data_IF_854530650670
#
_entry.id   IF_854530650670
#
_cell.length_a   1.000
_cell.length_b   1.000
_cell.length_c   1.000
_cell.angle_alpha   90.00
_cell.angle_beta   90.00
_cell.angle_gamma   90.00
#
_symmetry.space_group_name_H-M   'P 1'
#
loop_
_entity.id
_entity.type
_entity.pdbx_description
1 polymer ?
#
# COMPACT_ATOMS: atom_id res chain seq x y z
N UNK A 1 -24.06 12.26 -40.33
CA UNK A 1 -23.40 11.45 -40.66
C UNK A 1 -22.29 10.80 -39.76
N UNK A 2 -23.13 9.53 -39.20
CA UNK A 2 -22.12 8.50 -38.10
C UNK A 2 -21.09 7.98 -38.67
N UNK A 3 -19.96 7.86 -37.85
CA UNK A 3 -18.87 7.04 -38.52
C UNK A 3 -18.36 6.29 -37.30
N UNK A 4 -18.68 5.17 -37.71
CA UNK A 4 -18.29 3.89 -36.88
C UNK A 4 -17.23 3.44 -37.17
N UNK A 5 -16.53 3.43 -35.86
CA UNK A 5 -15.32 2.42 -36.03
C UNK A 5 -14.97 1.60 -35.48
N UNK A 6 -14.77 0.27 -36.12
CA UNK A 6 -14.38 -1.09 -35.32
C UNK A 6 -12.82 -1.14 -35.16
N UNK A 7 -12.76 -0.97 -33.88
CA UNK A 7 -11.76 -1.94 -32.97
C UNK A 7 -11.60 -3.73 -33.35
N UNK A 8 -10.59 -3.66 -34.14
CA UNK A 8 -10.45 -5.06 -34.44
C UNK A 8 -9.52 -5.64 -32.99
N UNK A 9 -9.76 -6.90 -32.60
CA UNK A 9 -9.25 -7.59 -31.69
C UNK A 9 -8.30 -8.09 -31.95
N UNK A 10 -6.73 -8.11 -31.86
CA UNK A 10 -5.82 -8.47 -31.80
C UNK A 10 -5.55 -9.56 -30.80
N UNK A 11 -5.42 -11.10 -30.90
CA UNK A 11 -5.51 -11.92 -29.79
C UNK A 11 -3.92 -12.40 -30.17
N UNK A 12 -2.73 -12.00 -29.18
CA UNK A 12 -1.65 -12.92 -28.83
C UNK A 12 -1.41 -14.15 -29.03
N UNK A 13 -0.58 -15.33 -29.83
CA UNK A 13 -0.89 -16.22 -29.49
C UNK A 13 -0.05 -16.79 -28.52
N UNK A 14 -0.10 -18.02 -27.44
CA UNK A 14 0.59 -18.55 -26.15
C UNK A 14 1.54 -19.39 -27.32
N UNK A 15 3.03 -19.34 -26.33
CA UNK A 15 4.49 -19.90 -26.80
C UNK A 15 4.25 -20.70 -26.04
N UNK A 16 4.27 -22.36 -26.00
CA UNK A 16 4.60 -22.95 -25.17
C UNK A 16 6.09 -23.47 -25.22
N UNK A 17 6.84 -23.39 -24.15
CA UNK A 17 8.23 -23.92 -23.87
C UNK A 17 8.13 -24.98 -23.68
N UNK A 18 8.64 -25.91 -23.86
CA UNK A 18 8.96 -27.82 -23.87
C UNK A 18 9.92 -27.89 -22.79
N UNK A 19 9.56 -28.67 -21.32
CA UNK A 19 10.52 -28.92 -20.56
C UNK A 19 11.91 -30.18 -21.06
N UNK A 20 12.91 -30.08 -21.39
CA UNK A 20 14.43 -30.37 -21.21
C UNK A 20 14.49 -31.36 -19.96
N UNK A 21 14.30 -32.73 -19.69
CA UNK A 21 15.18 -33.41 -18.60
C UNK A 21 16.08 -33.78 -19.21
N UNK A 22 17.20 -33.57 -18.59
CA UNK A 22 18.75 -34.21 -18.46
C UNK A 22 18.84 -35.03 -17.10
N UNK A 23 19.01 -36.61 -17.03
CA UNK A 23 19.57 -37.33 -16.11
C UNK A 23 20.99 -37.73 -16.50
N UNK A 24 21.19 -38.22 -15.91
CA UNK A 24 22.21 -39.08 -15.90
C UNK A 24 23.66 -39.06 -14.48
N UNK A 25 23.99 -40.74 -13.88
CA UNK A 25 25.46 -40.13 -13.51
C UNK A 25 25.34 -40.88 -12.04
N UNK A 26 25.68 -42.03 -11.74
CA UNK A 26 25.94 -43.16 -10.94
C UNK A 26 27.52 -42.62 -10.83
N UNK A 27 27.56 -43.11 -9.58
CA UNK A 27 28.99 -43.43 -8.72
C UNK A 27 28.62 -44.80 -7.10
N UNK A 28 29.09 -45.91 -8.01
CA UNK A 28 29.31 -46.34 -6.76
C UNK A 28 30.30 -46.43 -6.18
N UNK A 29 30.21 -46.76 -4.78
CA UNK A 29 31.27 -47.16 -3.49
C UNK A 29 31.41 -48.38 -3.40
N UNK A 30 32.72 -48.98 -3.16
CA UNK A 30 32.75 -50.14 -3.15
C UNK A 30 33.25 -50.34 -1.60
N UNK A 31 32.53 -51.95 -1.20
CA UNK A 31 32.19 -52.47 0.30
C UNK A 31 34.35 -52.66 0.56
N UNK A 32 34.35 -52.52 1.47
CA UNK A 32 35.53 -53.00 2.41
C UNK A 32 35.07 -54.09 3.80
N UNK A 33 35.17 -55.01 3.75
CA UNK A 33 34.71 -55.71 5.37
C UNK A 33 36.27 -55.68 6.29
N UNK A 34 35.74 -55.16 7.07
CA UNK A 34 36.56 -55.23 8.16
C UNK A 34 35.87 -55.62 9.61
N UNK A 35 36.02 -56.98 9.90
CA UNK A 35 36.24 -57.65 10.85
C UNK A 35 36.64 -56.90 12.35
N UNK A 36 35.62 -57.06 13.70
CA UNK A 36 36.02 -56.83 15.22
C UNK A 36 35.29 -55.96 15.45
N UNK A 37 34.43 -56.77 16.87
CA UNK A 37 34.61 -56.19 18.09
C UNK A 37 33.23 -55.44 18.37
N UNK A 38 32.05 -56.52 18.81
CA UNK A 38 30.93 -55.89 19.27
C UNK A 38 31.24 -54.71 21.02
N UNK A 39 31.09 -53.98 20.99
CA UNK A 39 31.21 -53.29 22.61
C UNK A 39 29.65 -52.79 22.56
N UNK A 40 29.21 -52.74 23.62
CA UNK A 40 27.66 -52.01 23.54
C UNK A 40 27.89 -50.60 24.41
N UNK A 41 27.09 -50.15 22.87
CA UNK A 41 27.24 -48.53 22.66
C UNK A 41 26.24 -48.26 23.93
N UNK A 42 26.30 -47.66 24.75
CA UNK A 42 25.19 -46.93 25.87
C UNK A 42 25.23 -45.60 25.10
N UNK A 43 23.81 -45.74 24.89
CA UNK A 43 23.17 -44.48 24.08
C UNK A 43 23.21 -43.32 25.34
N UNK A 44 24.04 -41.92 25.17
CA UNK A 44 23.77 -41.07 25.88
C UNK A 44 22.04 -40.54 26.12
N UNK A 45 21.65 -41.33 26.90
CA UNK A 45 20.24 -40.17 27.16
C UNK A 45 20.29 -38.98 26.95
N UNK A 46 19.53 -38.69 25.50
CA UNK A 46 19.41 -37.08 25.17
C UNK A 46 18.07 -36.65 26.28
N UNK A 47 18.84 -36.12 27.45
CA UNK A 47 18.37 -35.25 28.23
C UNK A 47 16.66 -34.55 27.19
N UNK A 48 15.53 -35.05 27.54
CA UNK A 48 14.62 -33.90 26.87
C UNK A 48 14.11 -32.79 27.21
N UNK A 49 15.12 -32.09 28.14
CA UNK A 49 15.21 -30.85 28.69
C UNK A 49 15.72 -29.78 27.77
N UNK A 50 16.90 -29.97 27.10
CA UNK A 50 17.64 -29.05 26.24
C UNK A 50 17.25 -28.97 25.03
N UNK A 51 15.64 -28.90 24.56
CA UNK A 51 15.29 -28.36 23.24
C UNK A 51 15.16 -26.74 23.91
N UNK A 52 16.20 -26.43 23.48
CA UNK A 52 16.36 -24.66 23.54
C UNK A 52 14.97 -23.96 23.00
N UNK A 53 14.56 -23.32 23.85
CA UNK A 53 13.59 -22.30 23.78
C UNK A 53 13.81 -21.81 22.21
N UNK A 54 13.12 -21.52 21.46
CA UNK A 54 13.54 -20.97 19.73
C UNK A 54 13.74 -19.79 20.35
N UNK A 55 15.18 -18.84 20.19
CA UNK A 55 15.35 -17.89 20.52
C UNK A 55 14.34 -16.93 19.54
N UNK A 56 13.42 -15.83 20.19
CA UNK A 56 12.77 -15.18 19.62
C UNK A 56 13.37 -14.10 18.56
N UNK A 57 13.03 -14.74 17.49
CA UNK A 57 13.75 -13.62 15.42
C UNK A 57 13.33 -12.46 16.43
N UNK A 58 14.42 -11.67 16.05
CA UNK A 58 14.21 -10.08 16.74
C UNK A 58 13.24 -9.67 15.35
N UNK A 59 11.66 -9.17 15.85
CA UNK A 59 11.04 -8.46 15.20
C UNK A 59 11.93 -7.63 14.38
N UNK A 60 11.81 -7.22 13.37
CA UNK A 60 12.85 -6.17 12.73
C UNK A 60 11.93 -5.27 12.52
N UNK A 61 12.01 -4.34 13.36
CA UNK A 61 10.66 -3.36 12.44
C UNK A 61 11.41 -2.22 11.39
N UNK A 62 10.42 -2.57 10.23
CA UNK A 62 11.70 -1.81 9.10
C UNK A 62 11.89 -0.47 9.42
N UNK A 63 13.56 -0.15 8.95
CA UNK A 63 13.67 1.32 9.32
C UNK A 63 12.48 2.44 8.54
N UNK A 64 12.23 3.77 9.17
CA UNK A 64 11.03 4.74 8.94
C UNK A 64 11.77 5.10 7.05
N UNK A 65 10.60 5.30 6.28
CA UNK A 65 10.70 5.42 5.01
C UNK A 65 10.44 7.47 4.85
N UNK A 66 11.38 8.09 4.75
CA UNK A 66 11.36 9.55 4.74
C UNK A 66 11.01 9.76 3.48
N UNK A 67 9.22 10.32 3.65
CA UNK A 67 8.10 10.35 2.53
C UNK A 67 9.46 11.95 1.66
N UNK A 68 9.79 11.65 0.36
CA UNK A 68 10.07 12.65 -0.49
C UNK A 68 8.81 13.65 -1.38
N UNK A 69 8.90 14.75 -1.04
CA UNK A 69 7.81 15.60 -1.60
C UNK A 69 7.97 15.47 -3.99
N UNK A 70 7.00 15.40 -4.23
CA UNK A 70 7.06 14.91 -6.06
C UNK A 70 7.69 13.65 -6.55
N UNK A 71 7.85 12.77 -5.40
CA UNK A 71 7.87 11.12 -6.02
C UNK A 71 6.71 10.59 -5.93
N UNK A 72 6.91 9.32 -6.37
CA UNK A 72 5.65 7.84 -6.51
C UNK A 72 6.38 6.97 -5.42
N UNK A 73 5.45 6.22 -4.89
CA UNK A 73 5.19 5.37 -4.03
C UNK A 73 4.35 4.18 -4.16
N UNK A 74 5.16 3.55 -4.67
CA UNK A 74 4.47 1.94 -5.23
C UNK A 74 4.31 2.37 -6.81
N UNK A 75 3.34 1.42 -7.42
CA UNK A 75 3.32 1.43 -8.65
C UNK A 75 2.12 2.29 -8.99
N UNK A 76 1.99 3.15 -9.83
CA UNK A 76 1.09 3.50 -10.80
C UNK A 76 0.08 2.93 -11.14
N UNK A 77 -1.08 3.28 -10.84
CA UNK A 77 -2.69 2.36 -11.36
C UNK A 77 -3.55 3.26 -11.36
N UNK A 78 -3.87 4.53 -10.69
CA UNK A 78 -5.17 5.56 -11.25
C UNK A 78 -4.11 6.55 -12.17
N UNK A 79 -4.93 6.78 -13.46
CA UNK A 79 -4.22 8.60 -13.75
C UNK A 79 -4.69 9.81 -12.78
N UNK A 80 -3.80 10.27 -13.20
CA UNK A 80 -3.92 11.97 -12.43
C UNK A 80 -5.21 11.89 -12.24
N UNK A 81 -5.77 12.47 -10.87
CA UNK A 81 -6.84 12.88 -10.69
C UNK A 81 -7.51 14.03 -11.45
N UNK A 82 -8.67 14.65 -11.50
CA UNK A 82 -9.11 15.66 -11.79
C UNK A 82 -10.35 15.88 -10.84
N UNK A 83 -10.72 16.45 -10.52
CA UNK A 83 -12.31 17.37 -9.81
C UNK A 83 -12.76 17.51 -10.67
N UNK A 84 -14.38 18.04 -10.27
CA UNK A 84 -15.68 18.11 -11.00
C UNK A 84 -15.42 19.61 -10.79
N UNK A 85 -15.00 20.03 -9.70
CA UNK A 85 -14.98 21.25 -8.64
C UNK A 85 -16.69 21.13 -7.89
N UNK A 86 -16.72 20.75 -7.94
CA UNK A 86 -19.02 20.16 -7.47
C UNK A 86 -18.38 20.33 -6.29
N UNK A 87 -19.63 20.81 -5.11
CA UNK A 87 -19.93 20.37 -3.75
C UNK A 87 -19.78 18.43 -4.05
N UNK A 88 -18.94 18.20 -3.06
CA UNK A 88 -18.59 16.29 -2.23
C UNK A 88 -18.91 16.40 -1.06
N UNK A 89 -19.63 15.83 -0.13
CA UNK A 89 -20.20 15.96 1.24
C UNK A 89 -20.18 17.23 2.10
N UNK A 90 -20.60 18.10 1.32
CA UNK A 90 -21.02 19.25 1.69
C UNK A 90 -19.68 20.70 1.09
N UNK A 91 -18.29 19.80 1.36
CA UNK A 91 -17.14 20.93 0.54
C UNK A 91 -17.36 21.38 -0.46
N UNK A 92 -16.78 22.61 -0.74
CA UNK A 92 -16.87 23.37 -1.58
C UNK A 92 -15.51 23.06 -2.18
N UNK A 93 -14.84 23.36 -3.55
CA UNK A 93 -13.98 23.45 -3.95
C UNK A 93 -13.41 24.64 -4.22
N UNK A 94 -12.48 25.65 -3.78
CA UNK A 94 -12.16 26.76 -3.56
C UNK A 94 -11.38 27.44 -4.13
N UNK A 95 -11.07 28.40 -4.49
CA UNK A 95 -10.04 29.18 -5.11
C UNK A 95 -8.46 28.90 -4.49
N UNK A 96 -8.60 29.23 -3.11
CA UNK A 96 -7.44 29.26 -2.11
C UNK A 96 -8.04 27.97 -0.67
N UNK A 97 -7.60 27.52 -0.15
CA UNK A 97 -7.61 26.88 1.26
C UNK A 97 -6.49 26.76 1.97
N UNK A 98 -6.15 26.53 3.04
CA UNK A 98 -4.90 27.02 3.99
C UNK A 98 -5.43 27.47 5.51
N UNK A 99 -4.63 27.48 6.06
CA UNK A 99 -5.00 28.00 7.79
C UNK A 99 -4.32 27.71 8.50
N UNK A 100 -4.00 28.01 10.01
CA UNK A 100 -3.90 27.44 11.02
C UNK A 100 -4.24 26.11 11.21
N UNK A 101 -5.12 25.70 10.89
CA UNK A 101 -5.42 23.86 10.71
C UNK A 101 -4.59 23.15 9.54
N UNK A 102 -3.74 23.41 9.12
CA UNK A 102 -3.19 22.34 7.87
C UNK A 102 -2.19 21.41 8.66
N UNK A 103 -2.86 20.45 8.26
CA UNK A 103 -2.06 18.69 8.55
C UNK A 103 -1.98 17.92 7.53
N UNK A 104 -1.03 17.06 7.91
CA UNK A 104 -0.94 16.02 7.08
C UNK A 104 -1.63 14.91 7.67
N UNK A 105 -1.86 13.60 6.63
CA UNK A 105 -2.33 12.18 7.27
C UNK A 105 -1.16 11.20 6.08
N UNK A 106 -0.90 9.93 5.96
CA UNK A 106 -0.40 9.50 5.21
C UNK A 106 -1.29 8.29 4.52
N UNK A 107 -1.30 7.77 3.57
CA UNK A 107 -2.50 6.69 2.94
C UNK A 107 -1.50 5.79 2.51
N UNK A 108 -1.43 4.48 2.39
CA UNK A 108 -0.62 3.71 1.90
C UNK A 108 -1.81 2.49 1.27
N UNK A 109 -2.07 2.14 -0.01
CA UNK A 109 -3.05 1.69 -0.45
C UNK A 109 -1.99 -0.11 -1.04
N UNK A 110 -2.88 -1.25 -0.60
CA UNK A 110 -1.93 -2.45 -1.19
C UNK A 110 -2.81 -3.36 -1.97
N UNK A 111 -2.79 -3.72 -2.96
CA UNK A 111 -3.55 -4.94 -3.97
C UNK A 111 -2.70 -5.75 -3.45
N UNK A 112 -3.17 -7.16 -3.45
CA UNK A 112 -2.28 -8.44 -3.58
C UNK A 112 -1.03 -8.26 -2.90
N UNK A 113 -0.80 -7.27 -2.14
CA UNK A 113 0.86 -6.85 -1.40
C UNK A 113 1.60 -6.41 -2.68
N UNK A 114 1.08 -5.70 -3.73
CA UNK A 114 1.67 -4.62 -4.32
C UNK A 114 1.41 -3.39 -3.81
N UNK A 115 1.73 -2.06 -3.79
CA UNK A 115 1.50 -1.03 -3.18
C UNK A 115 1.08 -0.13 -4.36
N UNK A 116 0.08 0.26 -4.12
CA UNK A 116 -0.38 1.20 -5.25
C UNK A 116 -0.15 2.62 -4.78
N UNK A 117 0.12 3.24 -5.97
CA UNK A 117 0.24 4.99 -6.17
C UNK A 117 -0.86 5.42 -5.58
N UNK A 118 -0.97 6.30 -4.54
CA UNK A 118 -2.36 7.57 -4.46
C UNK A 118 -2.24 8.45 -5.66
N UNK A 119 -3.15 8.52 -6.53
CA UNK A 119 -2.69 9.91 -7.15
C UNK A 119 -2.61 11.27 -6.93
N UNK A 120 -1.95 11.73 -7.46
CA UNK A 120 -1.80 13.45 -7.43
C UNK A 120 -2.90 13.89 -7.77
N UNK A 121 -3.70 15.14 -7.38
CA UNK A 121 -4.74 15.97 -7.44
C UNK A 121 -5.92 15.27 -7.33
N UNK A 122 -6.05 14.25 -6.42
CA UNK A 122 -7.05 14.21 -5.69
C UNK A 122 -8.04 15.66 -4.99
N UNK A 123 -8.95 16.14 -5.31
CA UNK A 123 -9.14 17.08 -4.70
C UNK A 123 -8.84 18.63 -5.37
N UNK A 124 -8.64 18.67 -6.46
CA UNK A 124 -8.05 19.57 -7.44
C UNK A 124 -8.66 19.54 -8.78
N UNK A 125 -8.95 20.57 -8.88
CA UNK A 125 -9.89 20.66 -10.47
C UNK A 125 -8.77 21.36 -10.95
N UNK A 126 -8.28 20.93 -12.72
CA UNK A 126 -7.56 21.27 -13.81
C UNK A 126 -6.17 21.12 -13.35
N UNK A 127 -5.42 20.24 -12.59
CA UNK A 127 -4.27 20.65 -11.85
C UNK A 127 -2.70 20.42 -13.19
N UNK A 128 -1.86 20.80 -12.58
CA UNK A 128 -1.00 20.95 -13.63
C UNK A 128 -0.02 19.97 -13.61
N UNK A 129 0.56 19.41 -14.55
CA UNK A 129 1.60 18.15 -14.79
C UNK A 129 2.74 18.09 -14.42
N UNK A 130 3.14 18.80 -13.09
CA UNK A 130 4.43 18.47 -12.47
C UNK A 130 4.32 17.20 -11.25
N UNK A 131 5.73 16.69 -11.07
CA UNK A 131 5.37 16.04 -10.22
C UNK A 131 5.18 16.14 -8.45
N UNK A 132 4.74 17.31 -8.40
CA UNK A 132 4.48 18.16 -7.49
C UNK A 132 3.32 19.21 -8.00
N UNK A 133 1.98 19.47 -7.76
CA UNK A 133 1.24 20.02 -8.36
C UNK A 133 1.10 21.09 -7.60
N UNK A 134 1.42 22.68 -8.19
CA UNK A 134 1.68 23.85 -7.57
C UNK A 134 0.20 24.75 -8.21
N UNK A 135 -0.21 24.64 -9.39
CA UNK A 135 -1.26 25.43 -9.84
C UNK A 135 -2.47 24.29 -9.95
N UNK A 136 -3.83 24.84 -10.00
CA UNK A 136 -4.99 24.33 -10.18
C UNK A 136 -6.18 25.63 -10.45
N UNK A 137 -7.49 25.28 -11.01
CA UNK A 137 -8.27 26.11 -10.82
C UNK A 137 -8.88 26.51 -9.55
N UNK A 138 -9.14 25.30 -9.15
CA UNK A 138 -9.76 24.98 -7.54
C UNK A 138 -9.44 23.69 -6.98
N UNK A 139 -9.20 23.96 -5.35
CA UNK A 139 -9.15 23.12 -4.15
C UNK A 139 -9.98 22.50 -3.58
N UNK A 140 -10.29 21.41 -2.68
CA UNK A 140 -10.95 21.25 -1.41
C UNK A 140 -10.12 21.00 -0.46
N UNK A 141 -10.52 21.12 0.77
CA UNK A 141 -9.96 21.30 1.58
C UNK A 141 -8.73 19.64 2.24
N UNK A 142 -8.92 19.04 1.42
CA UNK A 142 -8.28 17.35 1.23
C UNK A 142 -8.34 17.08 -0.03
N UNK A 143 -6.88 16.93 -0.03
CA UNK A 143 -6.62 17.15 -1.26
C UNK A 143 -4.66 16.05 -1.78
N UNK A 144 -4.42 16.30 -2.97
CA UNK A 144 -3.06 15.70 -3.03
C UNK A 144 -2.15 16.14 -3.67
N UNK A 145 -0.71 16.52 -3.33
CA UNK A 145 0.05 17.42 -4.71
C UNK A 145 0.58 16.32 -5.36
N UNK A 146 1.04 14.96 -5.05
CA UNK A 146 1.86 14.32 -5.44
C UNK A 146 1.66 12.93 -5.27
N UNK A 147 2.19 12.10 -5.29
CA UNK A 147 2.01 10.68 -5.60
C UNK A 147 2.66 9.68 -3.97
N UNK A 148 2.95 10.76 -3.17
CA UNK A 148 3.37 9.67 -1.73
C UNK A 148 2.48 9.50 -1.11
N UNK A 149 1.01 9.34 -1.20
CA UNK A 149 0.20 9.43 -0.36
C UNK A 149 0.08 10.01 0.80
N UNK A 150 1.02 11.75 0.51
CA UNK A 150 0.30 12.69 1.66
C UNK A 150 -0.96 13.08 1.09
N UNK A 151 -1.80 13.38 2.04
CA UNK A 151 -3.25 14.23 2.56
C UNK A 151 -3.32 15.19 3.01
N UNK A 152 -3.20 16.30 1.97
CA UNK A 152 -3.62 17.64 2.57
C UNK A 152 -4.88 17.69 3.62
N UNK A 153 -4.83 18.46 4.73
CA UNK A 153 -5.92 18.49 5.90
C UNK A 153 -6.27 20.36 5.66
N UNK A 154 -6.81 20.70 4.76
CA UNK A 154 -6.35 22.21 5.17
C UNK A 154 -7.87 23.27 5.53
N UNK A 155 -8.09 23.34 6.91
CA UNK A 155 -9.52 23.80 6.75
C UNK A 155 -9.29 25.04 6.87
N UNK A 156 -10.15 25.92 6.49
CA UNK A 156 -10.15 27.53 6.72
C UNK A 156 -10.08 27.72 8.30
N UNK A 157 -11.14 26.82 9.57
CA UNK A 157 -10.85 27.44 10.55
C UNK A 157 -10.71 26.22 11.85
N UNK A 158 -9.97 26.17 12.65
CA UNK A 158 -9.89 24.95 13.27
C UNK A 158 -9.39 23.86 12.66
N UNK A 159 -9.32 22.58 13.72
CA UNK A 159 -9.31 21.55 12.71
C UNK A 159 -10.92 20.97 12.28
N UNK A 160 -10.72 20.77 10.98
CA UNK A 160 -12.04 20.51 10.38
C UNK A 160 -12.05 19.07 11.17
N UNK A 161 -13.47 18.11 11.05
CA UNK A 161 -13.43 16.91 10.79
C UNK A 161 -13.76 16.45 9.78
N UNK A 162 -12.84 15.61 9.33
CA UNK A 162 -12.47 14.67 8.10
C UNK A 162 -12.74 13.39 8.31
N UNK A 163 -13.03 12.73 7.50
CA UNK A 163 -12.98 11.12 7.57
C UNK A 163 -12.66 10.56 6.27
N UNK A 164 -11.71 9.20 6.59
CA UNK A 164 -11.04 9.14 5.08
C UNK A 164 -12.31 8.61 4.03
N UNK A 165 -13.09 8.40 4.12
CA UNK A 165 -14.46 8.63 3.21
C UNK A 165 -14.72 9.68 3.21
N UNK A 166 -14.43 11.02 3.34
CA UNK A 166 -14.10 12.08 2.13
C UNK A 166 -13.42 12.44 1.59
N UNK A 167 -12.17 11.90 1.65
CA UNK A 167 -10.82 11.72 0.77
C UNK A 167 -11.66 11.47 -0.44
N UNK A 168 -12.26 9.78 -0.48
CA UNK A 168 -12.65 8.79 -1.05
C UNK A 168 -13.83 9.45 -1.98
N UNK A 169 -14.64 9.94 -1.50
CA UNK A 169 -15.90 10.68 -2.47
C UNK A 169 -15.25 11.85 -2.97
N UNK A 170 -14.52 12.74 -2.52
CA UNK A 170 -13.61 13.61 -2.71
C UNK A 170 -13.07 13.03 -4.40
N UNK A 171 -12.53 11.71 -4.16
CA UNK A 171 -11.56 11.24 -5.31
C UNK A 171 -13.02 10.44 -6.47
N UNK A 172 -13.38 10.05 -6.20
CA UNK A 172 -14.58 9.67 -6.89
C UNK A 172 -14.65 8.42 -6.98
N UNK A 173 -13.95 7.72 -5.54
CA UNK A 173 -13.52 6.31 -5.75
C UNK A 173 -14.31 5.58 -4.59
N UNK A 174 -14.69 4.01 -4.19
CA UNK A 174 -15.61 3.76 -3.55
C UNK A 174 -14.16 3.24 -2.45
N UNK A 175 -15.19 3.75 -0.83
CA UNK A 175 -14.20 2.70 0.04
C UNK A 175 -15.76 2.66 0.91
N UNK A 176 -15.48 1.18 1.00
CA UNK A 176 -16.22 0.27 2.06
C UNK A 176 -15.37 -1.39 2.42
N UNK A 177 -16.02 -1.71 3.39
CA UNK A 177 -15.84 -3.09 3.58
C UNK A 177 -15.65 -4.01 2.42
N UNK A 178 -15.67 -4.10 1.48
CA UNK A 178 -15.89 -4.63 -0.13
C UNK A 178 -15.47 -4.30 -0.61
N UNK A 179 -15.38 -2.87 -0.88
CA UNK A 179 -14.61 -2.17 -2.15
C UNK A 179 -13.99 -0.76 -1.89
N UNK A 180 -12.18 -1.24 -2.01
CA UNK A 180 -11.58 -0.10 -2.19
C UNK A 180 -10.99 0.58 -3.24
N UNK A 181 -11.42 1.48 -3.97
CA UNK A 181 -11.04 2.03 -4.97
C UNK A 181 -10.92 0.85 -6.15
N UNK A 182 -12.43 0.34 -6.19
CA UNK A 182 -12.18 -0.24 -7.45
C UNK A 182 -11.31 -2.14 -6.96
N UNK A 183 -10.72 -1.75 -5.97
CA UNK A 183 -10.16 -3.84 -5.35
C UNK A 183 -11.08 -4.18 -4.51
N UNK A 184 -11.37 -5.82 -4.60
CA UNK A 184 -12.31 -6.25 -3.63
C UNK A 184 -11.29 -7.94 -3.45
N UNK A 185 -11.67 -8.18 -2.13
CA UNK A 185 -11.09 -9.13 -1.59
C UNK A 185 -11.38 -8.57 -0.29
N UNK A 186 -10.72 -9.69 0.49
CA UNK A 186 -10.47 -9.86 1.85
C UNK A 186 -9.25 -8.15 2.21
N UNK A 187 -10.18 -7.70 3.82
CA UNK A 187 -9.17 -6.43 3.86
C UNK A 187 -8.47 -6.54 5.10
N UNK A 188 -7.25 -5.62 5.35
CA UNK A 188 -6.60 -5.42 6.04
C UNK A 188 -6.22 -3.74 6.54
N UNK A 189 -7.07 -3.60 7.35
CA UNK A 189 -6.87 -1.89 7.75
C UNK A 189 -6.12 -1.73 8.96
N UNK A 190 -5.05 -1.05 9.02
CA UNK A 190 -4.31 -0.70 9.80
C UNK A 190 -4.32 1.20 10.04
N UNK A 191 -4.01 1.44 11.21
CA UNK A 191 -4.11 2.82 11.59
C UNK A 191 -3.15 3.11 12.70
N UNK A 192 -2.24 3.84 12.72
CA UNK A 192 -1.01 4.05 13.29
C UNK A 192 -0.29 2.42 13.79
N UNK A 193 -0.31 1.51 13.25
CA UNK A 193 -0.01 0.38 13.68
C UNK A 193 -0.54 -0.52 14.50
N UNK A 194 -2.09 -0.05 14.55
CA UNK A 194 -2.99 -1.20 15.07
C UNK A 194 -4.15 -1.57 13.80
N UNK A 195 -4.53 -2.55 14.06
CA UNK A 195 -5.69 -3.41 13.37
C UNK A 195 -6.82 -2.42 13.71
N UNK A 196 -7.45 -2.11 12.35
CA UNK A 196 -9.20 -1.55 12.62
C UNK A 196 -9.83 -2.20 11.77
N UNK A 197 -11.30 -2.77 12.74
CA UNK A 197 -11.92 -3.29 12.05
C UNK A 197 -13.71 -2.90 11.94
N UNK A 198 -13.61 -1.56 11.88
CA UNK A 198 -15.15 -0.99 11.57
C UNK A 198 -14.81 -0.37 10.08
N UNK A 199 -15.90 0.28 9.91
CA UNK A 199 -15.89 0.33 8.15
C UNK A 199 -14.82 1.84 8.19
N UNK A 200 -13.65 1.70 6.84
CA UNK A 200 -13.34 2.37 6.89
C UNK A 200 -13.19 3.97 6.40
N UNK A 201 -14.60 3.99 5.84
CA UNK A 201 -14.88 5.12 5.49
C UNK A 201 -14.82 6.27 6.73
N UNK A 202 -15.43 5.27 8.16
CA UNK A 202 -15.32 6.12 9.15
C UNK A 202 -14.44 6.24 9.97
N UNK A 203 -13.35 6.11 9.59
CA UNK A 203 -11.71 6.60 10.10
C UNK A 203 -12.00 8.28 10.19
N UNK A 204 -11.84 8.70 11.23
CA UNK A 204 -11.13 10.09 11.75
C UNK A 204 -10.60 10.41 11.45
N UNK A 205 -9.90 11.31 10.75
CA UNK A 205 -8.58 11.95 10.23
C UNK A 205 -8.23 12.64 11.17
N UNK A 206 -7.26 12.65 11.53
CA UNK A 206 -6.30 12.91 12.53
C UNK A 206 -4.57 13.53 12.16
N UNK A 207 -3.99 14.83 12.70
CA UNK A 207 -2.41 15.36 12.51
C UNK A 207 -1.67 13.98 12.31
N UNK A 208 -0.79 14.09 11.01
CA UNK A 208 0.27 13.01 11.28
C UNK A 208 -0.25 11.47 11.43
N UNK A 209 -1.92 11.07 11.00
CA UNK A 209 -1.87 9.93 10.79
C UNK A 209 -1.33 8.49 10.04
N UNK A 210 -1.30 7.89 10.09
CA UNK A 210 -0.81 6.71 8.98
C UNK A 210 -1.36 5.50 8.72
N UNK A 211 -2.59 4.97 7.71
CA UNK A 211 -3.23 4.41 7.29
C UNK A 211 -2.89 3.45 6.05
N UNK A 212 -2.73 2.74 6.46
CA UNK A 212 -2.57 1.33 5.62
C UNK A 212 -3.88 0.43 5.00
N UNK A 213 -4.23 0.33 3.67
CA UNK A 213 -5.52 -0.58 3.34
C UNK A 213 -4.98 -1.43 2.45
N UNK A 214 -5.02 -2.80 2.96
CA UNK A 214 -4.48 -3.66 2.21
C UNK A 214 -5.66 -4.63 2.16
N UNK A 215 -5.91 -5.05 0.32
CA UNK A 215 -6.89 -5.54 -0.30
C UNK A 215 -6.12 -6.52 -0.75
N UNK A 216 -6.83 -8.30 -0.27
CA UNK A 216 -6.80 -9.16 -1.03
C UNK A 216 -5.58 -10.08 -0.37
N UNK A 217 -4.08 -10.48 -0.56
CA UNK A 217 -3.52 -11.34 0.10
C UNK A 217 -2.41 -10.62 1.46
N UNK A 218 -2.65 -10.50 2.34
CA UNK A 218 -2.15 -9.62 3.38
C UNK A 218 -0.83 -9.22 3.48
N UNK A 219 0.18 -8.68 3.64
CA UNK A 219 1.50 -8.10 3.83
C UNK A 219 1.96 -9.01 4.47
N UNK A 220 3.29 -9.46 4.34
CA UNK A 220 3.82 -10.22 4.98
C UNK A 220 4.73 -9.48 5.76
N UNK A 221 3.93 -9.02 6.91
CA UNK A 221 5.11 -8.44 8.08
C UNK A 221 4.37 -7.26 7.91
N UNK A 222 5.22 -6.20 9.47
CA UNK A 222 4.53 -4.81 9.30
C UNK A 222 4.52 -3.92 8.24
N UNK A 223 3.40 -2.94 8.31
CA UNK A 223 2.95 -2.43 7.62
C UNK A 223 4.78 -1.35 7.73
N UNK A 224 4.58 -0.60 6.46
CA UNK A 224 5.71 0.48 6.05
C UNK A 224 5.16 1.51 7.04
N UNK A 225 6.24 2.35 7.54
CA UNK A 225 6.29 3.55 8.47
C UNK A 225 6.62 4.55 7.92
N UNK A 226 6.09 5.48 7.34
CA UNK A 226 6.88 6.92 7.20
C UNK A 226 6.84 8.36 7.96
N UNK A 227 7.87 8.71 7.77
CA UNK A 227 8.69 10.06 8.25
C UNK A 227 7.64 10.81 7.26
N UNK A 228 6.99 12.06 7.72
CA UNK A 228 6.31 13.26 7.61
C UNK A 228 7.85 14.14 7.08
N UNK A 229 7.41 14.87 5.69
CA UNK A 229 8.52 16.05 5.25
C UNK A 229 8.62 16.76 6.76
N UNK A 230 10.09 17.46 6.62
CA UNK A 230 10.42 18.20 7.51
C UNK A 230 9.70 19.79 7.63
N UNK A 231 9.14 20.40 8.18
CA UNK A 231 8.50 21.81 8.06
C UNK A 231 6.82 21.25 7.36
N UNK A 232 6.63 20.61 7.07
CA UNK A 232 5.14 20.20 7.28
C UNK A 232 4.43 19.95 8.64
N UNK A 233 3.49 20.88 9.05
CA UNK A 233 2.29 21.16 10.07
C UNK A 233 1.63 19.83 10.41
#
# INVERSE_FOLDING_TARGET
>A
MKRTLAYALLIPAALTLGLVACGGGGGGSSLVPGTGGSQPIVDPEINPLDAGSPSPVPSMTPAPIQLVIGTTIGTEFFPEANSAGKAVDGFNCLLHVGGPGHHHVHLSLFNNGVQIAIPRGIGMKNPDHNNFIYHQSCLYFLHTHDETGLIHMEPKVGNGSFTLGNVFDIWGQPLNVTNVAGFTGPQLIIVNGQTYTGDPSQIALAPFMQITIEVGTPLPGPPPNYLFPVGYP
#
